data_IF_678605164494
#
_entry.id   IF_678605164494
#
_cell.length_a   1.000
_cell.length_b   1.000
_cell.length_c   1.000
_cell.angle_alpha   90.00
_cell.angle_beta   90.00
_cell.angle_gamma   90.00
#
_symmetry.space_group_name_H-M   'P 1'
#
loop_
_entity.id
_entity.type
_entity.pdbx_description
1 polymer ?
#
# COMPACT_ATOMS: atom_id res chain seq x y z
N UNK A 1 9.56 -14.80 15.74
CA UNK A 1 9.25 -13.65 14.51
C UNK A 1 8.25 -14.35 13.20
N UNK A 2 8.32 -14.41 12.10
CA UNK A 2 7.88 -15.09 11.42
C UNK A 2 6.45 -15.51 11.41
N UNK A 3 6.41 -16.35 12.63
CA UNK A 3 4.86 -17.27 13.27
C UNK A 3 4.09 -16.03 13.70
N UNK A 4 4.71 -14.90 14.02
CA UNK A 4 3.92 -13.59 14.92
C UNK A 4 3.08 -12.88 13.96
N UNK A 5 4.10 -12.81 12.66
CA UNK A 5 3.61 -11.75 11.64
C UNK A 5 2.56 -12.78 10.57
N UNK A 6 2.59 -13.80 10.57
CA UNK A 6 1.85 -14.92 9.64
C UNK A 6 0.34 -15.35 10.59
N UNK A 7 0.69 -14.74 11.86
CA UNK A 7 -0.64 -14.67 12.81
C UNK A 7 -1.42 -13.36 12.54
N UNK A 8 -1.15 -11.92 12.15
CA UNK A 8 -1.15 -10.74 12.71
C UNK A 8 -1.99 -11.10 10.87
N UNK A 9 -1.03 -10.93 10.46
CA UNK A 9 -1.81 -11.19 8.76
C UNK A 9 -2.75 -12.04 8.30
N UNK A 10 -2.95 -13.16 9.15
CA UNK A 10 -4.00 -14.19 9.30
C UNK A 10 -5.71 -13.15 10.07
N UNK A 11 -4.82 -12.57 11.32
CA UNK A 11 -6.16 -11.64 11.83
C UNK A 11 -6.71 -10.39 10.73
N UNK A 12 -6.07 -9.84 10.48
CA UNK A 12 -6.21 -9.11 9.21
C UNK A 12 -7.38 -9.36 8.48
N UNK A 13 -6.61 -10.23 7.98
CA UNK A 13 -7.20 -11.40 6.49
C UNK A 13 -8.71 -11.49 6.86
N UNK A 14 -9.30 -12.15 8.68
CA UNK A 14 -10.27 -12.81 8.76
C UNK A 14 -10.88 -11.59 9.22
N UNK A 15 -10.74 -10.56 10.39
CA UNK A 15 -11.28 -9.55 9.86
C UNK A 15 -11.90 -8.45 8.92
N UNK A 16 -10.98 -8.17 7.92
CA UNK A 16 -11.19 -7.86 6.74
C UNK A 16 -12.72 -8.86 5.75
N UNK A 17 -12.30 -9.99 6.26
CA UNK A 17 -13.31 -11.04 4.90
C UNK A 17 -14.72 -11.28 6.20
N UNK A 18 -14.98 -10.34 7.54
CA UNK A 18 -15.96 -10.35 8.09
C UNK A 18 -16.89 -9.54 7.68
N UNK A 19 -15.51 -8.18 7.66
CA UNK A 19 -16.38 -6.54 7.79
C UNK A 19 -17.97 -6.47 6.76
N UNK A 20 -17.99 -5.42 7.17
CA UNK A 20 -19.17 -4.97 6.02
C UNK A 20 -18.99 -3.68 5.69
N UNK A 21 -19.27 -3.89 4.25
CA UNK A 21 -18.96 -2.32 3.37
C UNK A 21 -19.36 -0.85 4.39
N UNK A 22 -19.94 -1.11 5.35
CA UNK A 22 -20.55 0.42 5.55
C UNK A 22 -19.05 0.15 7.15
N UNK A 23 -18.68 -0.77 7.79
CA UNK A 23 -18.19 -0.37 8.67
C UNK A 23 -16.82 0.52 8.39
N UNK A 24 -16.75 1.20 9.75
CA UNK A 24 -15.52 2.18 9.20
C UNK A 24 -15.01 2.06 10.65
N UNK A 25 -13.41 2.56 10.65
CA UNK A 25 -12.31 2.75 11.55
C UNK A 25 -11.29 3.61 11.67
N UNK A 26 -11.27 4.52 12.84
CA UNK A 26 -10.30 5.33 12.26
C UNK A 26 -9.08 5.57 11.70
N UNK A 27 -8.69 5.99 10.80
CA UNK A 27 -7.43 6.02 10.15
C UNK A 27 -6.84 7.33 9.75
N UNK A 28 -6.84 8.36 10.45
CA UNK A 28 -6.69 10.01 9.87
C UNK A 28 -8.21 10.18 9.16
N UNK A 29 -9.31 10.08 9.80
CA UNK A 29 -10.36 10.07 9.31
C UNK A 29 -10.95 8.52 9.17
N UNK A 30 -12.61 8.62 8.95
CA UNK A 30 -13.18 7.16 8.89
C UNK A 30 -12.91 6.81 7.47
N UNK A 31 -12.20 5.60 7.64
CA UNK A 31 -11.83 4.36 6.73
C UNK A 31 -12.15 3.26 6.52
N UNK A 32 -12.75 2.53 5.22
CA UNK A 32 -13.57 1.42 5.21
C UNK A 32 -12.77 0.16 5.15
N UNK A 33 -12.94 -0.72 5.05
CA UNK A 33 -12.28 -1.91 4.92
C UNK A 33 -11.37 -2.38 3.62
N UNK A 34 -11.95 -2.15 2.50
CA UNK A 34 -11.01 -1.87 1.38
C UNK A 34 -9.98 -0.76 1.62
N UNK A 35 -10.31 -0.57 2.33
CA UNK A 35 -8.74 0.95 2.55
C UNK A 35 -7.90 0.88 3.43
N UNK A 36 -8.30 -0.49 4.37
CA UNK A 36 -7.78 -1.07 5.57
C UNK A 36 -6.76 -2.28 4.77
N UNK A 37 -7.53 -3.06 3.69
CA UNK A 37 -7.00 -4.07 3.12
C UNK A 37 -6.01 -3.42 2.04
N UNK A 38 -6.14 -2.34 1.31
CA UNK A 38 -5.06 -1.79 0.66
C UNK A 38 -3.82 -1.19 1.34
N UNK A 39 -4.11 -0.74 2.35
CA UNK A 39 -3.03 -0.33 3.25
C UNK A 39 -2.01 -1.45 3.57
N UNK A 40 -2.60 -2.41 4.24
CA UNK A 40 -2.02 -3.99 4.55
C UNK A 40 -1.27 -4.26 3.37
N UNK A 41 -1.83 -4.39 2.08
CA UNK A 41 -0.86 -4.72 0.70
C UNK A 41 0.11 -3.78 0.70
N UNK A 42 -0.14 -2.51 0.73
CA UNK A 42 1.15 -1.43 0.44
C UNK A 42 2.21 -1.82 1.62
N UNK A 43 1.84 -2.01 2.89
CA UNK A 43 2.93 -1.70 4.03
C UNK A 43 3.75 -2.98 3.43
N UNK A 44 2.80 -4.50 2.83
CA UNK A 44 3.51 -5.71 2.69
C UNK A 44 4.66 -5.57 1.18
N UNK A 45 4.25 -4.50 0.82
CA UNK A 45 4.76 -4.53 -0.64
C UNK A 45 6.37 -3.28 -0.86
N UNK A 46 5.76 -2.12 -0.03
CA UNK A 46 7.00 -1.21 0.34
C UNK A 46 8.38 -1.96 1.27
N UNK A 47 7.90 -2.27 2.12
CA UNK A 47 8.24 -2.75 2.88
C UNK A 47 9.54 -4.39 2.80
N UNK A 48 8.69 -4.88 1.93
CA UNK A 48 9.28 -6.09 1.24
C UNK A 48 10.38 -5.53 0.23
N UNK A 49 9.96 -4.69 -0.97
CA UNK A 49 11.17 -3.51 -1.30
C UNK A 49 12.23 -3.06 -0.98
N UNK A 50 11.75 -2.46 0.19
CA UNK A 50 12.88 -1.73 1.26
C UNK A 50 13.81 -3.07 1.73
N UNK A 51 13.68 -3.97 2.48
CA UNK A 51 14.70 -5.41 3.03
C UNK A 51 15.15 -5.64 1.59
N UNK A 52 14.25 -6.06 0.69
CA UNK A 52 15.50 -6.47 -1.00
C UNK A 52 16.24 -6.07 -1.47
N UNK A 53 16.15 -3.89 -1.11
CA UNK A 53 17.06 -3.36 -1.82
C UNK A 53 18.67 -3.42 -0.42
N UNK A 54 17.87 -3.46 0.79
CA UNK A 54 19.01 -3.47 2.00
C UNK A 54 19.89 -4.26 1.77
N UNK A 55 19.03 -6.10 1.21
CA UNK A 55 19.97 -7.45 1.00
C UNK A 55 20.55 -7.24 -0.36
N UNK A 56 20.07 -6.50 -1.11
CA UNK A 56 20.90 -6.74 -2.75
C UNK A 56 20.07 -7.66 -3.21
N UNK A 57 18.70 -7.40 -2.73
CA UNK A 57 18.35 -8.79 -4.05
C UNK A 57 17.37 -8.21 -4.60
N UNK A 58 17.13 -8.51 -6.14
CA UNK A 58 16.21 -7.85 -6.98
C UNK A 58 15.03 -8.45 -7.11
N UNK A 59 14.16 -7.56 -6.27
CA UNK A 59 12.72 -7.77 -6.09
C UNK A 59 12.18 -6.66 -6.37
N UNK A 60 10.80 -6.03 -7.90
CA UNK A 60 10.14 -5.29 -7.43
C UNK A 60 8.18 -5.69 -6.76
N UNK A 61 7.99 -4.44 -6.34
CA UNK A 61 6.36 -4.61 -6.08
C UNK A 61 5.56 -5.26 -7.02
N UNK A 62 4.81 -6.42 -7.19
CA UNK A 62 3.58 -6.92 -8.72
C UNK A 62 3.15 -5.96 -9.00
N UNK A 63 2.42 -5.71 -10.53
CA UNK A 63 2.21 -4.76 -11.27
C UNK A 63 0.49 -4.78 -10.35
N UNK A 64 -0.25 -6.06 -10.77
CA UNK A 64 -1.49 -6.02 -10.04
C UNK A 64 -2.10 -5.66 -8.85
N UNK A 65 -1.06 -5.83 -7.51
CA UNK A 65 -1.49 -5.21 -6.53
C UNK A 65 -0.94 -3.93 -6.17
N UNK A 66 0.09 -3.57 -6.80
CA UNK A 66 0.79 -2.07 -6.96
C UNK A 66 -0.60 -1.07 -7.40
N UNK A 67 -1.39 -1.34 -8.97
CA UNK A 67 -2.12 -1.04 -9.53
C UNK A 67 -3.68 -0.81 -8.50
N UNK A 68 -3.58 -1.82 -7.65
CA UNK A 68 -4.93 -1.78 -6.72
C UNK A 68 -4.80 -1.00 -5.77
N UNK A 69 -3.24 -0.81 -4.71
CA UNK A 69 -2.75 0.36 -4.01
C UNK A 69 -3.45 1.76 -4.70
N UNK A 70 -2.71 1.78 -6.16
CA UNK A 70 -2.47 2.78 -6.26
C UNK A 70 -3.78 3.36 -6.67
N UNK A 71 -4.61 2.70 -7.21
CA UNK A 71 -6.08 3.06 -7.20
C UNK A 71 -7.18 3.64 -5.79
N UNK A 72 -6.79 2.78 -5.22
CA UNK A 72 -7.44 3.02 -3.59
C UNK A 72 -6.86 3.93 -2.62
N UNK A 73 -5.40 4.28 -2.82
CA UNK A 73 -4.89 5.17 -1.83
C UNK A 73 -4.10 6.08 -2.21
N UNK A 74 -3.80 6.40 -3.66
CA UNK A 74 -3.39 7.69 -4.56
C UNK A 74 -4.28 8.10 -5.33
N UNK A 75 -5.38 8.37 -5.00
CA UNK A 75 -6.06 9.05 -6.48
C UNK A 75 -5.60 10.01 -7.39
N UNK A 76 -4.89 10.74 -7.11
CA UNK A 76 -4.12 11.90 -7.59
C UNK A 76 -2.75 11.41 -8.57
N UNK A 77 -2.60 9.55 -8.20
CA UNK A 77 -1.27 9.03 -8.94
C UNK A 77 -1.09 9.61 -10.90
N UNK A 78 -0.26 9.81 -11.24
CA UNK A 78 -0.28 9.89 -12.63
C UNK A 78 -0.57 8.31 -13.32
N UNK A 79 -0.74 8.43 -14.83
CA UNK A 79 -0.73 6.89 -15.23
C UNK A 79 0.79 6.41 -15.59
N UNK A 80 0.54 5.42 -15.62
CA UNK A 80 2.29 4.46 -16.01
C UNK A 80 2.36 3.21 -15.27
N UNK A 81 3.58 2.76 -15.41
CA UNK A 81 3.97 1.49 -15.17
C UNK A 81 3.21 1.32 -13.46
N UNK A 82 2.51 0.55 -13.26
CA UNK A 82 1.89 0.71 -11.54
C UNK A 82 3.29 0.40 -10.64
N UNK A 83 3.70 -0.50 -10.85
CA UNK A 83 4.81 -0.96 -10.09
C UNK A 83 6.22 0.93 -9.70
N UNK A 84 6.55 1.51 -11.03
CA UNK A 84 7.25 2.40 -10.95
C UNK A 84 6.46 3.56 -10.42
N UNK A 85 5.21 3.63 -10.51
CA UNK A 85 4.28 4.91 -9.98
C UNK A 85 4.20 4.54 -8.66
N UNK A 86 3.90 3.76 -7.98
CA UNK A 86 3.72 3.27 -6.26
C UNK A 86 4.97 3.73 -6.11
N UNK A 87 6.43 3.29 -6.51
CA UNK A 87 7.48 3.05 -5.43
C UNK A 87 7.91 4.90 -5.72
N UNK A 88 7.40 5.54 -6.66
CA UNK A 88 7.66 7.49 -6.78
C UNK A 88 6.76 7.79 -6.02
N UNK A 89 5.20 7.67 -5.78
CA UNK A 89 4.18 8.36 -5.40
C UNK A 89 4.90 7.95 -3.68
N UNK A 90 5.78 6.85 -3.35
CA UNK A 90 5.93 6.58 -1.80
C UNK A 90 7.10 6.54 -1.22
N UNK A 91 7.69 7.95 -2.64
CA UNK A 91 9.17 8.30 -2.01
C UNK A 91 10.45 7.57 -2.51
N UNK A 92 10.09 6.42 -3.19
CA UNK A 92 11.29 5.26 -3.00
C UNK A 92 11.92 4.95 -4.40
N UNK A 93 11.36 6.20 -5.70
CA UNK A 93 12.21 6.05 -6.92
C UNK A 93 11.81 7.48 -7.51
N UNK A 94 12.67 7.30 -8.75
CA UNK A 94 11.78 8.54 -10.02
C UNK A 94 10.70 8.28 -10.63
N UNK A 95 10.30 8.94 -11.70
CA UNK A 95 9.44 8.52 -12.18
C UNK A 95 9.43 9.61 -13.51
N UNK A 96 9.93 9.09 -15.18
CA UNK A 96 10.08 9.74 -16.14
C UNK A 96 10.45 11.21 -15.91
N UNK A 97 11.87 11.22 -15.29
CA UNK A 97 12.17 12.63 -14.67
C UNK A 97 11.89 13.60 -14.15
N UNK A 98 10.83 13.01 -13.17
CA UNK A 98 10.21 13.98 -12.06
C UNK A 98 10.84 12.81 -10.58
N UNK A 99 11.19 14.00 -10.06
CA UNK A 99 12.60 13.66 -8.62
C UNK A 99 11.57 12.55 -7.56
N UNK A 100 12.45 11.98 -7.10
CA UNK A 100 11.64 11.48 -5.66
C UNK A 100 11.19 12.64 -5.08
N UNK A 101 9.92 12.13 -4.66
CA UNK A 101 9.15 12.59 -3.25
C UNK A 101 10.07 12.61 -1.91
N UNK A 102 10.58 13.82 -1.13
CA UNK A 102 10.89 13.64 0.11
C UNK A 102 10.08 13.30 1.32
N UNK A 103 8.27 13.82 0.81
CA UNK A 103 7.33 13.32 1.96
C UNK A 103 6.17 12.89 0.98
N UNK A 104 5.25 12.31 1.55
CA UNK A 104 4.21 11.66 0.65
C UNK A 104 3.24 10.90 1.56
N UNK A 105 2.10 11.13 1.24
CA UNK A 105 1.06 10.51 2.20
C UNK A 105 0.06 9.66 1.46
N UNK A 106 -0.66 8.83 1.58
CA UNK A 106 -1.70 7.90 1.32
C UNK A 106 -2.76 8.44 1.77
N UNK A 107 -4.50 8.29 0.87
CA UNK A 107 -5.35 8.82 0.94
C UNK A 107 -6.61 7.44 1.55
N UNK A 108 -6.04 7.41 3.07
CA UNK A 108 -7.04 5.77 3.08
C UNK A 108 -8.55 6.60 3.76
N UNK A 109 -8.40 7.46 4.29
CA UNK A 109 -10.02 7.89 4.68
C UNK A 109 -10.86 8.12 3.66
N UNK A 110 -11.75 8.20 3.93
CA UNK A 110 -13.37 8.53 2.64
C UNK A 110 -14.40 8.82 3.46
N UNK A 111 -14.62 10.01 3.30
CA UNK A 111 -15.92 10.24 4.13
C UNK A 111 -17.09 9.88 3.24
N UNK A 112 -18.23 9.53 3.32
CA UNK A 112 -19.26 9.13 3.55
C UNK A 112 -19.75 9.73 2.07
#
# INVERSE_FOLDING_TARGET
MLQVVTACGGLLSSALATATPALRAWHWGPCDPEGFAAMGVAETLLHTYDIALGLSVDWLPPAPPSAAVLNRLFPTAPPGDPTQVLLWCTGRGELNGLPRHTTWKWEAARPD
#
